data_IF_003947730302
#
_entry.id   IF_003947730302
#
_cell.length_a   1.000
_cell.length_b   1.000
_cell.length_c   1.000
_cell.angle_alpha   90.00
_cell.angle_beta   90.00
_cell.angle_gamma   90.00
#
_symmetry.space_group_name_H-M   'P 1'
#
loop_
_entity.id
_entity.type
_entity.pdbx_description
1 polymer ?
#
# COMPACT_ATOMS: atom_id res chain seq x y z
N UNK A 1 -10.89 -23.70 -21.26
CA UNK A 1 -11.98 -23.24 -19.72
C UNK A 1 -10.54 -24.03 -19.04
N UNK A 2 -10.18 -23.07 -18.09
CA UNK A 2 -8.86 -23.96 -17.10
C UNK A 2 -9.40 -24.57 -15.70
N UNK A 3 -8.96 -26.01 -15.50
CA UNK A 3 -8.60 -26.78 -14.58
C UNK A 3 -8.93 -26.27 -12.98
N UNK A 4 -9.09 -25.22 -12.81
CA UNK A 4 -9.03 -24.32 -12.02
C UNK A 4 -10.26 -23.48 -11.04
N UNK A 5 -10.74 -23.26 -12.37
CA UNK A 5 -12.18 -22.58 -12.31
C UNK A 5 -13.37 -22.96 -11.08
N UNK A 6 -13.03 -24.26 -10.68
CA UNK A 6 -14.47 -24.98 -9.97
C UNK A 6 -13.57 -25.16 -8.23
N UNK A 7 -12.40 -24.90 -8.19
CA UNK A 7 -11.55 -25.07 -7.03
C UNK A 7 -10.86 -23.82 -6.59
N UNK A 8 -11.02 -22.32 -6.73
CA UNK A 8 -10.88 -21.72 -6.43
C UNK A 8 -11.77 -20.37 -6.23
N UNK A 9 -12.70 -20.03 -5.43
CA UNK A 9 -13.46 -18.47 -5.65
C UNK A 9 -12.81 -17.41 -5.58
N UNK A 10 -12.54 -16.44 -6.12
CA UNK A 10 -11.96 -15.44 -6.56
C UNK A 10 -12.17 -14.93 -4.91
N UNK A 11 -10.96 -14.06 -4.50
CA UNK A 11 -10.98 -13.07 -3.25
C UNK A 11 -10.18 -12.36 -2.77
N UNK A 12 -10.42 -11.30 -2.19
CA UNK A 12 -9.25 -10.23 -1.54
C UNK A 12 -8.32 -10.49 -0.44
N UNK A 13 -7.06 -10.80 -0.87
CA UNK A 13 -5.84 -10.51 0.10
C UNK A 13 -5.82 -10.32 1.15
N UNK A 14 -5.84 -10.98 2.08
CA UNK A 14 -4.79 -10.34 3.73
C UNK A 14 -4.30 -9.22 3.54
N UNK A 15 -4.12 -8.11 4.28
CA UNK A 15 -3.20 -7.39 4.32
C UNK A 15 -3.05 -6.58 5.61
N UNK A 16 -1.68 -6.00 6.04
CA UNK A 16 -1.90 -5.41 7.33
C UNK A 16 -0.88 -4.07 7.03
N UNK A 17 -1.66 -2.59 6.59
CA UNK A 17 -0.86 -1.72 6.37
C UNK A 17 -0.77 -0.93 7.10
N UNK A 18 0.42 -0.09 7.54
CA UNK A 18 0.50 0.80 8.11
C UNK A 18 1.29 2.39 7.51
N UNK A 19 0.41 3.46 8.04
CA UNK A 19 1.12 4.41 7.44
C UNK A 19 2.53 5.05 8.69
N UNK A 20 3.26 5.59 8.23
CA UNK A 20 4.40 6.01 9.20
C UNK A 20 3.84 7.58 8.84
N UNK A 21 4.10 8.22 10.10
CA UNK A 21 3.78 9.18 10.33
C UNK A 21 5.23 9.78 11.60
N UNK A 22 5.76 10.76 11.09
CA UNK A 22 6.54 11.26 11.79
C UNK A 22 6.90 12.95 11.80
N UNK A 23 7.75 13.51 12.34
CA UNK A 23 8.18 15.25 12.75
C UNK A 23 9.17 15.07 11.09
N UNK A 24 9.00 16.34 10.76
CA UNK A 24 10.08 16.84 9.93
C UNK A 24 11.05 18.23 10.78
N UNK A 25 11.95 17.90 11.23
CA UNK A 25 12.73 19.40 11.61
C UNK A 25 13.74 19.87 10.47
N UNK A 26 12.35 20.68 9.16
CA UNK A 26 13.29 21.43 8.54
C UNK A 26 13.45 23.25 9.14
N UNK A 27 14.54 23.30 8.47
CA UNK A 27 14.67 25.19 8.66
C UNK A 27 13.23 25.96 9.37
N UNK A 28 12.42 25.76 9.23
CA UNK A 28 11.23 26.36 9.25
C UNK A 28 10.23 26.14 10.34
N UNK A 29 10.29 24.66 10.68
CA UNK A 29 9.75 23.94 11.66
C UNK A 29 10.42 23.90 13.13
N UNK A 30 12.12 24.25 12.96
CA UNK A 30 13.34 24.90 13.80
C UNK A 30 12.51 25.87 14.58
N UNK A 31 12.46 26.96 13.51
CA UNK A 31 12.13 28.22 14.25
C UNK A 31 10.63 28.58 14.96
N UNK A 32 9.67 27.50 14.88
CA UNK A 32 8.29 28.04 14.91
C UNK A 32 7.92 26.68 15.81
N UNK A 33 8.60 25.87 16.24
CA UNK A 33 8.49 24.23 17.01
C UNK A 33 9.60 24.26 18.19
N UNK A 34 9.32 23.34 19.36
CA UNK A 34 10.29 23.09 19.93
C UNK A 34 10.03 21.95 20.07
N UNK A 35 10.48 20.88 21.53
CA UNK A 35 10.71 20.00 21.75
C UNK A 35 9.19 19.35 22.59
N UNK A 36 8.82 20.61 23.88
CA UNK A 36 7.40 20.45 23.85
C UNK A 36 6.56 20.35 23.17
N UNK A 37 6.41 21.39 22.24
CA UNK A 37 5.18 21.95 20.96
C UNK A 37 5.90 21.52 19.63
N UNK A 38 5.69 19.88 19.33
CA UNK A 38 6.71 19.19 18.11
C UNK A 38 5.77 19.95 16.71
N UNK A 39 6.21 20.22 16.20
CA UNK A 39 5.24 20.80 14.69
C UNK A 39 4.01 19.85 14.10
N UNK A 40 3.50 19.74 13.30
CA UNK A 40 2.37 18.40 12.63
C UNK A 40 3.04 17.03 12.22
N UNK A 41 2.99 15.80 12.78
CA UNK A 41 3.48 14.90 12.43
C UNK A 41 3.10 15.14 10.55
N UNK A 42 3.83 14.42 9.59
CA UNK A 42 3.78 14.70 7.84
C UNK A 42 3.86 13.08 8.44
N UNK A 43 3.17 12.72 7.19
CA UNK A 43 3.47 10.73 6.19
C UNK A 43 4.55 11.00 5.93
N UNK A 44 5.58 10.32 6.03
CA UNK A 44 6.94 10.26 5.66
C UNK A 44 7.19 8.65 5.02
N UNK A 45 6.03 7.83 5.07
CA UNK A 45 6.64 6.41 4.32
C UNK A 45 4.72 5.64 4.52
N UNK A 46 4.62 4.76 3.45
CA UNK A 46 3.77 3.84 4.03
C UNK A 46 4.36 2.11 3.77
N UNK A 47 3.74 1.20 4.17
CA UNK A 47 4.56 -0.25 4.71
C UNK A 47 2.97 -1.09 3.96
N UNK A 48 3.15 -1.77 3.15
CA UNK A 48 2.04 -2.62 2.86
C UNK A 48 2.81 -3.90 3.05
N UNK A 49 1.78 -4.87 3.68
CA UNK A 49 2.07 -6.19 4.30
C UNK A 49 0.83 -6.80 3.87
N UNK A 50 0.88 -7.47 2.65
CA UNK A 50 -0.27 -7.70 1.55
C UNK A 50 -0.07 -9.87 1.70
N UNK A 51 -1.07 -10.26 2.34
CA UNK A 51 -0.58 -12.18 2.48
C UNK A 51 -1.58 -13.04 0.97
N UNK A 52 -0.26 -13.57 0.89
CA UNK A 52 -1.01 -14.66 -0.54
C UNK A 52 -0.28 -16.18 -0.42
N UNK A 53 -1.13 -16.39 0.54
CA UNK A 53 -0.35 -17.96 1.06
C UNK A 53 -1.17 -19.30 -0.26
N UNK A 54 -2.21 -18.78 -1.06
CA UNK A 54 -3.01 -19.64 -1.75
C UNK A 54 -2.44 -19.51 -3.35
N UNK A 55 -1.39 -18.88 -3.76
CA UNK A 55 -1.13 -18.39 -4.92
C UNK A 55 -1.40 -20.26 -6.02
N UNK A 56 -1.93 -19.83 -7.16
CA UNK A 56 -2.20 -21.01 -7.84
C UNK A 56 -0.80 -20.82 -8.73
N UNK A 57 -0.14 -20.01 -8.94
CA UNK A 57 1.54 -19.68 -9.41
C UNK A 57 2.52 -19.11 -8.49
N UNK A 58 3.12 -20.32 -7.99
CA UNK A 58 4.04 -19.93 -6.69
C UNK A 58 5.26 -19.12 -7.66
N UNK A 59 5.54 -19.06 -8.75
CA UNK A 59 6.86 -19.02 -9.56
C UNK A 59 6.56 -17.04 -10.24
N UNK A 60 5.68 -17.01 -10.02
CA UNK A 60 5.18 -15.56 -10.66
C UNK A 60 5.04 -14.64 -9.13
N UNK A 61 5.54 -12.86 -8.70
CA UNK A 61 5.85 -12.39 -7.78
C UNK A 61 4.55 -11.79 -8.18
N UNK A 62 3.81 -10.86 -7.09
CA UNK A 62 2.73 -9.84 -7.23
C UNK A 62 3.27 -8.94 -7.88
N UNK A 63 2.94 -8.10 -8.62
CA UNK A 63 3.27 -6.94 -9.36
C UNK A 63 2.36 -5.72 -8.51
N UNK A 64 2.87 -4.58 -8.70
CA UNK A 64 2.17 -3.31 -8.26
C UNK A 64 2.16 -2.18 -9.05
N UNK A 65 1.09 -1.28 -9.65
CA UNK A 65 1.42 -0.25 -10.72
C UNK A 65 0.81 1.06 -9.50
N UNK A 66 1.47 2.14 -10.41
CA UNK A 66 0.77 3.56 -9.44
C UNK A 66 0.34 4.39 -10.11
N UNK A 67 -0.98 4.74 -10.38
CA UNK A 67 -1.65 5.12 -11.12
C UNK A 67 -1.97 6.76 -10.51
N UNK A 68 -2.14 7.82 -11.27
CA UNK A 68 -2.66 9.10 -10.62
C UNK A 68 -3.65 9.18 -10.08
N UNK A 69 -4.30 9.62 -9.14
CA UNK A 69 -5.80 9.97 -8.60
C UNK A 69 -6.06 11.96 -9.16
N UNK A 70 -7.10 10.92 -10.31
CA UNK A 70 -7.95 12.03 -11.16
C UNK A 70 -8.24 13.76 -10.38
N UNK A 71 -8.42 12.70 -8.93
CA UNK A 71 -9.23 14.18 -8.06
C UNK A 71 -8.65 15.35 -7.79
N UNK A 72 -7.03 15.22 -7.39
CA UNK A 72 -6.55 16.39 -7.04
C UNK A 72 -4.86 16.17 -7.46
N UNK A 73 -4.38 15.13 -7.94
CA UNK A 73 -2.61 15.46 -8.08
C UNK A 73 -1.84 15.36 -6.77
N UNK A 74 -2.78 15.47 -5.37
CA UNK A 74 -1.37 15.32 -4.31
C UNK A 74 -1.92 13.78 -3.71
N UNK A 75 -2.19 12.94 -4.37
CA UNK A 75 -2.50 11.71 -3.73
C UNK A 75 -2.58 10.35 -5.76
N UNK A 76 -1.95 9.47 -5.05
CA UNK A 76 -1.81 8.26 -6.23
C UNK A 76 -2.79 6.96 -5.44
N UNK A 77 -3.14 6.05 -6.77
CA UNK A 77 -3.45 4.82 -6.35
C UNK A 77 -2.27 4.24 -6.36
N UNK A 78 -2.23 3.19 -5.93
CA UNK A 78 -1.19 2.07 -5.76
C UNK A 78 -1.96 0.63 -5.81
N UNK A 79 -2.01 -0.03 -6.67
CA UNK A 79 -2.66 -0.91 -7.19
C UNK A 79 -1.87 -2.20 -7.25
N UNK A 80 -2.08 -3.27 -6.56
CA UNK A 80 -1.81 -4.59 -6.69
C UNK A 80 -1.99 -5.37 -6.98
N UNK A 81 -1.56 -6.21 -7.98
CA UNK A 81 -1.85 -6.66 -8.97
C UNK A 81 -1.32 -8.54 -8.21
N UNK A 82 -1.98 -9.14 -8.22
CA UNK A 82 -1.70 -10.66 -7.83
C UNK A 82 -2.53 -11.80 -8.80
N UNK A 83 -2.18 -13.00 -9.24
CA UNK A 83 -2.46 -14.28 -9.96
C UNK A 83 -3.21 -14.87 -9.20
N UNK A 84 -4.13 -15.66 -9.91
CA UNK A 84 -5.78 -16.68 -8.77
C UNK A 84 -5.20 -17.08 -7.88
N UNK A 85 -5.66 -16.78 -6.77
CA UNK A 85 -7.26 -16.90 -7.01
C UNK A 85 -7.56 -15.22 -6.42
N UNK A 86 -6.41 -14.77 -6.53
CA UNK A 86 -6.58 -13.38 -5.72
C UNK A 86 -7.14 -11.98 -6.80
N UNK A 87 -7.71 -11.19 -6.12
CA UNK A 87 -8.34 -10.02 -7.03
C UNK A 87 -7.50 -8.70 -6.73
N UNK A 88 -6.82 -7.81 -7.34
CA UNK A 88 -6.33 -6.84 -7.22
C UNK A 88 -6.68 -5.76 -6.13
N UNK A 89 -5.92 -5.56 -5.31
CA UNK A 89 -6.47 -4.54 -4.36
C UNK A 89 -5.63 -2.97 -4.47
#
# INVERSE_FOLDING_TARGET
VYWWHDKYRPRKPKYFNRVHTGYEWNKYNQTHYDHDNPPPKIVQGYKFNIFYPDLVDKTKAPEYKIEKDDSNGETCLIRFHAGPPYEDI
#
